data_IF_162708048204
#
_entry.id   IF_162708048204
#
_cell.length_a   1.000
_cell.length_b   1.000
_cell.length_c   1.000
_cell.angle_alpha   90.00
_cell.angle_beta   90.00
_cell.angle_gamma   90.00
#
_symmetry.space_group_name_H-M   'P 1'
#
loop_
_entity.id
_entity.type
_entity.pdbx_description
1 polymer ?
#
# COMPACT_ATOMS: atom_id res chain seq x y z
N UNK A 1 7.58 58.56 34.97
CA UNK A 1 6.25 59.01 34.98
C UNK A 1 5.76 57.44 35.70
N UNK A 2 5.58 57.91 37.37
CA UNK A 2 4.47 57.69 38.15
C UNK A 2 3.31 57.55 37.61
N UNK A 3 2.10 57.35 38.26
CA UNK A 3 1.92 56.23 39.23
C UNK A 3 0.60 55.46 38.64
N UNK A 4 0.38 54.33 39.20
CA UNK A 4 -0.68 54.07 40.56
C UNK A 4 -1.29 53.09 40.88
N UNK A 5 -1.30 52.46 41.91
CA UNK A 5 -1.85 52.20 43.49
C UNK A 5 -3.15 51.34 43.18
N UNK A 6 -3.88 50.42 44.30
CA UNK A 6 -3.43 50.32 45.49
C UNK A 6 -4.16 49.02 46.03
N UNK A 7 -3.31 48.52 46.92
CA UNK A 7 -4.30 48.57 48.42
C UNK A 7 -5.84 47.73 48.27
N UNK A 8 -5.67 46.40 49.26
CA UNK A 8 -5.91 46.13 50.74
C UNK A 8 -6.52 45.14 50.88
N UNK A 9 -6.46 44.20 51.55
CA UNK A 9 -6.24 44.04 53.16
C UNK A 9 -6.95 42.83 53.64
N UNK A 10 -6.62 41.99 53.94
CA UNK A 10 -7.36 40.95 55.24
C UNK A 10 -8.43 41.36 55.90
N UNK A 11 -9.04 39.98 55.83
CA UNK A 11 -9.73 40.28 57.34
C UNK A 11 -10.56 38.50 57.60
N UNK A 12 -9.63 38.09 58.71
CA UNK A 12 -10.21 37.05 59.97
C UNK A 12 -11.07 36.17 59.81
N UNK A 13 -10.11 35.09 59.80
CA UNK A 13 -10.38 34.12 61.00
C UNK A 13 -11.89 33.55 61.39
N UNK A 14 -12.26 32.19 61.33
CA UNK A 14 -12.23 31.14 62.40
C UNK A 14 -12.22 29.80 62.55
N UNK A 15 -11.08 29.25 63.47
CA UNK A 15 -11.15 27.53 63.58
C UNK A 15 -12.75 26.63 64.22
N UNK A 16 -12.75 25.90 63.56
CA UNK A 16 -12.83 24.34 64.34
C UNK A 16 -12.16 23.07 63.24
N UNK A 17 -11.57 22.16 63.80
CA UNK A 17 -11.41 21.50 64.97
C UNK A 17 -12.11 20.10 64.55
N UNK A 18 -10.78 19.60 65.12
CA UNK A 18 -10.50 17.70 64.76
C UNK A 18 -10.27 17.36 63.51
N UNK A 19 -9.12 16.39 63.60
CA UNK A 19 -9.18 15.01 63.02
C UNK A 19 -10.03 14.35 61.93
N UNK A 20 -9.65 14.41 60.75
CA UNK A 20 -9.96 13.01 59.62
C UNK A 20 -8.64 12.69 59.06
N UNK A 21 -8.06 11.48 58.97
CA UNK A 21 -7.42 10.75 58.12
C UNK A 21 -7.22 10.87 56.59
N UNK A 22 -5.80 11.31 55.84
CA UNK A 22 -6.28 11.02 54.48
C UNK A 22 -5.64 9.46 53.94
N UNK A 23 -6.78 8.95 53.11
CA UNK A 23 -6.32 8.25 52.12
C UNK A 23 -6.85 9.03 50.75
N UNK A 24 -6.10 8.66 49.49
CA UNK A 24 -6.19 8.87 48.09
C UNK A 24 -5.23 10.40 47.66
N UNK A 25 -4.32 10.08 47.33
CA UNK A 25 -3.79 11.44 46.38
C UNK A 25 -4.29 10.94 45.45
N UNK A 26 -4.56 11.75 43.96
CA UNK A 26 -4.53 11.68 43.03
C UNK A 26 -4.10 12.95 42.24
N UNK A 27 -2.79 12.89 41.26
CA UNK A 27 -2.10 13.33 40.89
C UNK A 27 -2.87 14.32 39.24
N UNK A 28 -2.65 15.27 39.09
CA UNK A 28 -2.95 15.83 37.79
C UNK A 28 -1.54 16.84 37.70
N UNK A 29 -1.20 16.63 36.27
CA UNK A 29 0.04 17.24 35.73
C UNK A 29 -0.64 17.93 34.24
N UNK A 30 -0.27 19.16 34.74
CA UNK A 30 -0.38 20.50 33.82
C UNK A 30 1.27 20.89 33.54
N UNK A 31 1.91 21.06 32.61
CA UNK A 31 2.93 21.64 31.94
C UNK A 31 2.79 22.75 31.34
N UNK A 32 2.77 24.02 32.03
CA UNK A 32 3.61 25.12 31.65
C UNK A 32 4.27 25.91 31.93
N UNK A 33 5.70 26.20 31.49
CA UNK A 33 6.65 26.73 32.05
C UNK A 33 6.98 26.96 33.16
N UNK A 34 8.49 26.05 33.33
CA UNK A 34 9.03 25.86 34.15
C UNK A 34 9.44 26.61 35.74
N UNK A 35 8.27 26.08 36.45
CA UNK A 35 8.71 26.46 38.02
C UNK A 35 7.78 25.43 38.51
N UNK A 36 8.37 24.30 39.48
CA UNK A 36 7.28 23.69 40.03
C UNK A 36 7.07 24.39 41.56
N UNK A 37 5.65 24.54 41.51
CA UNK A 37 4.95 24.76 43.36
C UNK A 37 3.46 24.09 43.32
N UNK A 38 4.47 23.40 44.40
CA UNK A 38 2.87 22.47 45.26
C UNK A 38 1.73 23.57 45.91
N UNK A 39 0.47 22.97 45.41
CA UNK A 39 -0.72 23.54 45.39
C UNK A 39 -1.66 22.72 45.94
N UNK A 40 -2.20 22.73 47.28
CA UNK A 40 -2.61 21.54 47.93
C UNK A 40 -4.32 21.85 47.96
N UNK A 41 -4.85 21.32 47.53
CA UNK A 41 -6.08 21.65 47.45
C UNK A 41 -7.34 20.87 47.92
N UNK A 42 -7.86 20.86 49.57
CA UNK A 42 -8.45 20.12 49.71
C UNK A 42 -10.01 20.41 49.51
N UNK A 43 -10.60 18.80 48.83
CA UNK A 43 -11.84 18.86 48.67
C UNK A 43 -12.84 18.16 49.98
N UNK A 44 -13.52 18.64 50.99
CA UNK A 44 -14.18 18.00 51.47
C UNK A 44 -15.45 17.38 51.04
N UNK A 45 -16.20 16.00 50.85
CA UNK A 45 -17.21 15.62 50.34
C UNK A 45 -18.39 15.39 51.43
N UNK A 46 -19.90 16.55 50.95
CA UNK A 46 -20.52 16.46 51.74
C UNK A 46 -21.97 15.70 51.52
N UNK A 47 -22.43 14.36 52.05
CA UNK A 47 -23.35 13.61 52.22
C UNK A 47 -24.88 14.69 51.95
N UNK A 48 -25.76 13.83 51.33
CA UNK A 48 -27.19 13.82 51.17
C UNK A 48 -28.16 14.51 52.22
N UNK A 49 -29.19 15.46 51.22
CA UNK A 49 -30.31 15.95 51.32
C UNK A 49 -30.76 15.79 52.41
N UNK A 50 -31.66 16.96 52.74
CA UNK A 50 -32.99 17.36 53.16
C UNK A 50 -33.59 18.51 52.77
N UNK A 51 -35.46 17.48 52.55
CA UNK A 51 -36.32 18.42 51.54
C UNK A 51 -36.46 18.87 53.17
N UNK A 52 -36.90 20.00 53.31
CA UNK A 52 -38.44 21.46 54.11
C UNK A 52 -37.98 22.53 54.35
N UNK A 53 -38.83 23.47 53.67
CA UNK A 53 -39.27 24.42 54.04
C UNK A 53 -39.77 25.11 52.75
N UNK A 54 -41.20 24.85 52.53
CA UNK A 54 -41.66 25.79 51.26
C UNK A 54 -42.19 27.06 52.06
N UNK A 55 -41.90 28.47 51.47
CA UNK A 55 -43.03 29.79 51.36
C UNK A 55 -42.43 30.65 50.52
N UNK A 56 -43.42 30.27 49.11
CA UNK A 56 -43.40 31.38 48.41
C UNK A 56 -43.95 32.79 49.06
N UNK A 57 -42.82 33.67 48.24
CA UNK A 57 -43.67 34.99 48.39
C UNK A 57 -43.52 35.81 46.88
N UNK A 58 -44.65 36.40 46.15
CA UNK A 58 -44.25 36.69 45.00
C UNK A 58 -44.10 38.37 44.84
N UNK A 59 -43.30 38.62 43.66
CA UNK A 59 -43.71 40.28 43.32
C UNK A 59 -42.92 41.30 43.33
N UNK A 60 -41.91 41.53 42.45
CA UNK A 60 -41.31 42.32 41.58
C UNK A 60 -40.71 41.51 40.30
N UNK A 61 -41.22 41.00 39.44
CA UNK A 61 -41.95 41.73 38.16
C UNK A 61 -41.31 43.22 37.71
N UNK A 62 -40.62 42.33 36.01
CA UNK A 62 -40.00 42.96 34.67
C UNK A 62 -38.39 43.48 35.27
N UNK A 63 -37.87 43.10 34.04
CA UNK A 63 -36.54 43.33 33.72
C UNK A 63 -35.66 42.30 34.33
N UNK A 64 -35.63 41.05 33.63
CA UNK A 64 -34.38 39.94 32.97
C UNK A 64 -35.16 38.77 32.22
N UNK A 65 -35.98 38.92 31.25
CA UNK A 65 -36.15 38.37 30.41
C UNK A 65 -35.58 38.44 29.35
N UNK A 66 -34.23 38.59 28.82
CA UNK A 66 -33.53 39.09 27.81
C UNK A 66 -32.10 38.39 27.78
N UNK A 67 -31.95 37.72 28.81
CA UNK A 67 -30.64 37.39 29.02
C UNK A 67 -30.14 35.93 29.58
N UNK A 68 -31.31 34.96 29.51
CA UNK A 68 -31.60 33.84 29.63
C UNK A 68 -32.17 33.11 28.36
N UNK A 69 -31.88 33.44 27.22
CA UNK A 69 -32.19 33.06 26.22
C UNK A 69 -30.60 32.76 25.17
N UNK A 70 -29.80 33.48 25.22
CA UNK A 70 -28.60 33.49 24.61
C UNK A 70 -26.91 32.45 25.29
N UNK A 71 -27.51 32.13 26.31
CA UNK A 71 -26.60 30.67 26.89
C UNK A 71 -27.14 29.37 27.33
N UNK A 72 -28.59 29.05 26.77
CA UNK A 72 -29.12 28.15 26.18
C UNK A 72 -28.80 27.67 24.98
N UNK A 73 -28.00 28.52 23.54
CA UNK A 73 -27.51 28.28 22.42
C UNK A 73 -26.17 27.87 22.25
N UNK A 74 -25.63 28.33 23.56
CA UNK A 74 -24.02 27.81 23.58
C UNK A 74 -23.48 26.83 24.64
N UNK A 75 -24.41 26.38 25.05
CA UNK A 75 -24.65 24.66 25.99
C UNK A 75 -24.75 23.58 25.94
N UNK A 76 -24.17 23.69 24.26
CA UNK A 76 -24.66 22.52 23.37
C UNK A 76 -23.22 21.79 22.31
N UNK A 77 -22.55 21.98 23.24
CA UNK A 77 -21.04 21.04 22.21
C UNK A 77 -19.88 20.83 23.36
N UNK A 78 -20.34 20.60 24.45
CA UNK A 78 -19.25 19.60 24.87
C UNK A 78 -19.27 17.94 25.16
N UNK A 79 -18.99 18.19 23.55
CA UNK A 79 -18.99 16.41 23.09
C UNK A 79 -18.08 15.81 24.29
N UNK A 80 -18.72 14.94 25.19
CA UNK A 80 -18.29 13.62 25.76
C UNK A 80 -17.34 13.22 24.60
N UNK A 81 -16.31 12.99 24.77
CA UNK A 81 -15.11 11.88 24.53
C UNK A 81 -15.24 11.59 25.18
N UNK A 82 -16.00 10.28 25.22
CA UNK A 82 -16.13 8.82 25.66
C UNK A 82 -15.35 8.24 25.10
N UNK A 83 -14.32 8.28 26.14
CA UNK A 83 -13.21 7.15 26.14
C UNK A 83 -13.44 5.52 24.88
N UNK A 84 -13.60 6.00 23.81
CA UNK A 84 -13.34 4.37 22.96
C UNK A 84 -12.23 3.83 23.06
N UNK A 85 -12.22 2.63 23.80
CA UNK A 85 -11.34 1.20 24.06
C UNK A 85 -11.34 1.02 23.15
N UNK A 86 -10.16 0.60 23.10
CA UNK A 86 -9.77 0.10 21.34
C UNK A 86 -10.01 -1.34 21.09
N UNK A 87 -10.92 -1.14 19.44
CA UNK A 87 -11.92 -2.24 19.39
C UNK A 87 -10.96 -3.62 18.69
N UNK A 88 -11.19 -4.87 19.55
CA UNK A 88 -10.87 -5.63 18.65
C UNK A 88 -11.18 -5.85 17.19
N UNK A 89 -10.22 -5.90 15.66
CA UNK A 89 -10.44 -6.44 14.52
C UNK A 89 -9.80 -8.04 14.29
N UNK A 90 -10.40 -8.08 13.04
CA UNK A 90 -9.90 -9.56 12.51
C UNK A 90 -8.32 -9.56 12.18
N UNK A 91 -7.35 -10.59 12.64
CA UNK A 91 -6.38 -10.70 12.75
C UNK A 91 -5.26 -10.20 13.96
N UNK A 92 -5.81 -9.62 14.58
CA UNK A 92 -5.40 -8.73 16.23
C UNK A 92 -4.69 -9.89 16.58
N UNK A 93 -3.83 -10.17 17.66
CA UNK A 93 -3.44 -10.97 18.22
C UNK A 93 -3.08 -10.91 19.60
N UNK A 94 -4.10 -11.17 20.49
CA UNK A 94 -3.81 -11.28 21.77
C UNK A 94 -3.23 -12.11 22.76
N UNK A 95 -2.72 -11.34 23.70
CA UNK A 95 -1.97 -12.17 25.38
C UNK A 95 -3.16 -12.48 26.09
N UNK A 96 -3.56 -13.49 26.55
CA UNK A 96 -4.48 -13.58 27.79
C UNK A 96 -3.18 -14.85 28.50
N UNK A 97 -3.28 -13.33 29.45
CA UNK A 97 -2.65 -14.41 31.19
C UNK A 97 -3.41 -14.37 31.87
N UNK A 98 -3.46 -15.56 32.31
CA UNK A 98 -4.50 -15.85 33.66
C UNK A 98 -3.41 -16.40 34.51
N UNK A 99 -3.80 -15.42 35.99
CA UNK A 99 -2.87 -15.62 36.84
C UNK A 99 -3.34 -17.10 37.21
N UNK A 100 -2.44 -17.42 38.39
CA UNK A 100 -2.15 -18.88 38.96
C UNK A 100 -2.32 -20.53 38.17
N UNK A 101 -2.42 -19.79 36.54
CA UNK A 101 -2.78 -20.72 35.64
C UNK A 101 -1.81 -20.63 34.71
N UNK A 102 -0.98 -21.00 34.27
CA UNK A 102 0.29 -20.71 33.51
C UNK A 102 -0.05 -21.60 32.07
N UNK A 103 -0.60 -23.27 32.37
CA UNK A 103 -1.48 -23.60 30.96
C UNK A 103 -2.60 -22.59 30.30
N UNK A 104 -3.18 -21.82 30.87
CA UNK A 104 -3.65 -21.06 30.54
C UNK A 104 -3.37 -19.88 29.72
N UNK A 105 -2.22 -19.95 30.22
CA UNK A 105 -1.40 -18.17 29.70
C UNK A 105 -1.05 -18.62 28.37
N UNK A 106 -1.77 -18.05 27.18
CA UNK A 106 -1.54 -18.18 25.92
C UNK A 106 -1.75 -17.09 24.50
N UNK A 107 -0.93 -17.01 23.90
CA UNK A 107 -1.16 -15.76 22.90
C UNK A 107 -2.28 -16.39 21.70
N UNK A 108 -3.00 -15.74 21.46
CA UNK A 108 -4.26 -15.92 20.17
C UNK A 108 -4.31 -15.16 19.35
N UNK A 109 -4.75 -16.00 18.29
CA UNK A 109 -5.10 -14.86 17.01
C UNK A 109 -6.67 -14.81 16.91
N UNK A 110 -7.23 -13.60 15.94
CA UNK A 110 -8.54 -13.43 15.69
C UNK A 110 -8.64 -14.26 14.38
N UNK A 111 -9.78 -15.16 14.69
CA UNK A 111 -9.67 -15.58 12.96
C UNK A 111 -10.64 -14.54 11.83
N UNK A 112 -10.71 -15.55 10.71
CA UNK A 112 -11.37 -14.60 9.77
C UNK A 112 -13.08 -14.18 10.18
N UNK A 113 -13.62 -15.31 10.75
CA UNK A 113 -15.67 -15.29 11.34
C UNK A 113 -15.49 -14.19 12.40
N UNK A 114 -14.18 -13.57 12.78
CA UNK A 114 -14.00 -12.86 14.50
C UNK A 114 -14.08 -13.61 15.25
N UNK A 115 -14.02 -14.80 15.36
CA UNK A 115 -13.55 -15.25 16.83
C UNK A 115 -12.28 -15.79 17.34
N UNK A 116 -11.97 -16.42 18.80
CA UNK A 116 -11.00 -16.75 19.31
C UNK A 116 -11.05 -18.18 19.68
N UNK A 117 -10.08 -19.25 19.37
CA UNK A 117 -9.51 -20.57 20.00
C UNK A 117 -8.85 -20.52 21.22
N UNK A 118 -9.97 -20.72 22.35
CA UNK A 118 -8.84 -20.57 23.79
C UNK A 118 -9.49 -22.05 24.29
N UNK A 119 -8.58 -22.97 25.41
CA UNK A 119 -8.83 -23.84 25.86
C UNK A 119 -10.22 -23.81 26.45
N UNK A 120 -10.56 -24.80 26.73
CA UNK A 120 -12.10 -24.82 27.60
C UNK A 120 -13.26 -23.71 27.22
N UNK A 121 -12.83 -22.50 26.18
CA UNK A 121 -13.41 -21.95 25.49
C UNK A 121 -13.17 -21.48 24.35
N UNK A 122 -14.31 -22.33 23.29
CA UNK A 122 -13.80 -22.60 22.09
C UNK A 122 -14.83 -21.13 21.15
N UNK A 123 -14.36 -21.31 19.67
CA UNK A 123 -15.37 -19.94 19.26
C UNK A 123 -15.95 -18.73 19.86
N UNK A 124 -14.90 -18.10 20.65
CA UNK A 124 -15.43 -17.33 20.95
C UNK A 124 -15.63 -15.76 20.63
N UNK A 125 -16.95 -14.89 20.05
CA UNK A 125 -16.70 -13.99 19.73
C UNK A 125 -15.92 -13.07 19.79
N UNK A 126 -15.15 -12.41 19.09
CA UNK A 126 -14.42 -11.19 20.29
C UNK A 126 -14.56 -9.97 18.81
N UNK A 127 -14.49 -9.86 17.81
CA UNK A 127 -14.38 -8.97 16.78
C UNK A 127 -15.42 -8.03 17.20
N UNK A 128 -15.24 -6.37 17.16
CA UNK A 128 -15.84 -5.63 17.61
C UNK A 128 -15.90 -5.40 19.36
N UNK A 129 -15.78 -6.33 20.21
CA UNK A 129 -15.72 -5.91 21.68
C UNK A 129 -14.22 -5.08 21.62
N UNK A 130 -14.58 -4.46 23.05
CA UNK A 130 -12.95 -3.62 23.68
C UNK A 130 -12.06 -4.97 24.62
N UNK A 131 -10.89 -4.83 25.01
CA UNK A 131 -10.25 -5.86 25.37
C UNK A 131 -10.47 -6.16 27.33
N UNK A 132 -11.29 -5.31 27.29
CA UNK A 132 -12.22 -4.76 29.12
C UNK A 132 -12.90 -5.41 28.89
N UNK A 133 -14.10 -5.28 28.16
CA UNK A 133 -14.66 -6.66 27.66
C UNK A 133 -14.82 -8.15 27.98
N UNK A 134 -13.84 -7.99 26.92
CA UNK A 134 -13.07 -9.69 26.20
C UNK A 134 -12.44 -10.68 27.82
N UNK A 135 -12.12 -9.49 28.25
CA UNK A 135 -11.63 -9.82 29.92
C UNK A 135 -12.90 -10.75 30.69
N UNK A 136 -13.62 -10.03 30.81
CA UNK A 136 -14.97 -9.68 31.99
C UNK A 136 -15.28 -10.98 31.40
N UNK A 137 -15.77 -11.37 29.66
CA UNK A 137 -16.31 -12.70 28.88
C UNK A 137 -15.41 -13.98 29.72
N UNK A 138 -14.22 -14.30 29.40
CA UNK A 138 -13.57 -14.79 29.85
C UNK A 138 -13.28 -15.45 31.31
N UNK A 139 -13.27 -14.37 31.75
CA UNK A 139 -13.53 -14.64 33.74
C UNK A 139 -14.58 -14.93 33.95
N UNK A 140 -15.37 -14.43 33.38
CA UNK A 140 -16.75 -15.27 33.53
C UNK A 140 -17.06 -17.02 32.78
N UNK A 141 -16.14 -16.96 32.02
CA UNK A 141 -16.33 -18.44 31.59
C UNK A 141 -15.19 -19.39 31.93
N UNK A 142 -14.27 -19.19 32.58
CA UNK A 142 -13.23 -19.74 32.89
C UNK A 142 -13.74 -19.77 34.88
N UNK A 143 -14.37 -19.17 35.36
CA UNK A 143 -15.17 -19.36 36.84
C UNK A 143 -15.98 -21.18 36.94
N UNK A 144 -16.14 -21.40 35.69
CA UNK A 144 -17.10 -22.94 36.16
C UNK A 144 -15.54 -24.12 35.90
N UNK A 145 -14.53 -23.33 36.00
CA UNK A 145 -13.59 -24.49 35.75
C UNK A 145 -11.89 -24.30 36.77
N UNK A 146 -12.43 -23.07 37.22
CA UNK A 146 -11.19 -22.65 38.20
C UNK A 146 -11.32 -22.54 39.35
N UNK A 147 -13.03 -22.54 39.65
CA UNK A 147 -13.60 -22.82 41.34
C UNK A 147 -14.28 -21.59 41.82
N UNK A 148 -13.37 -20.50 40.80
CA UNK A 148 -13.77 -18.71 41.37
C UNK A 148 -13.41 -17.91 40.07
N UNK A 149 -13.68 -16.80 40.31
CA UNK A 149 -13.06 -16.07 39.33
C UNK A 149 -12.02 -15.74 39.30
N UNK A 150 -11.26 -15.91 38.12
CA UNK A 150 -9.76 -16.05 37.93
C UNK A 150 -9.45 -14.64 37.89
N UNK A 151 -8.07 -13.89 37.93
CA UNK A 151 -7.71 -13.10 37.56
C UNK A 151 -7.02 -13.05 36.33
N UNK A 152 -7.65 -12.15 35.47
CA UNK A 152 -7.34 -12.24 33.75
C UNK A 152 -6.53 -11.12 33.11
N UNK A 153 -5.40 -11.21 32.77
CA UNK A 153 -5.09 -9.63 31.98
C UNK A 153 -5.35 -10.32 30.26
N UNK A 154 -5.44 -9.64 29.85
CA UNK A 154 -5.85 -9.49 28.31
C UNK A 154 -5.11 -7.85 27.80
N UNK A 155 -3.75 -8.71 27.10
CA UNK A 155 -3.36 -7.25 26.35
C UNK A 155 -3.23 -7.53 24.47
N UNK A 156 -3.12 -6.42 23.62
CA UNK A 156 -2.98 -6.61 22.43
C UNK A 156 -1.16 -7.17 22.50
N UNK A 157 -0.88 -7.98 21.70
CA UNK A 157 0.65 -8.83 21.86
C UNK A 157 1.25 -7.83 20.54
N UNK A 158 2.36 -7.39 20.78
CA UNK A 158 2.68 -7.18 19.50
C UNK A 158 2.95 -7.77 18.78
N UNK A 159 2.17 -7.60 17.27
CA UNK A 159 2.25 -8.36 15.89
C UNK A 159 4.01 -8.89 15.63
N UNK A 160 4.67 -9.64 15.87
CA UNK A 160 6.02 -9.91 15.27
C UNK A 160 5.70 -9.48 13.11
N UNK A 161 6.35 -8.25 13.43
CA UNK A 161 6.67 -8.01 11.76
C UNK A 161 8.49 -8.46 11.71
N UNK A 162 8.10 -9.04 10.22
CA UNK A 162 9.54 -9.18 9.90
C UNK A 162 9.60 -7.91 9.02
N UNK A 163 10.86 -7.80 8.65
CA UNK A 163 11.58 -6.77 7.57
C UNK A 163 12.32 -7.45 6.59
N UNK A 164 11.85 -7.10 5.41
CA UNK A 164 11.56 -7.72 3.96
C UNK A 164 11.91 -6.70 3.13
N UNK A 165 13.02 -6.73 2.03
CA UNK A 165 13.41 -5.52 1.29
C UNK A 165 12.82 -6.23 -0.35
N UNK A 166 12.05 -5.31 -0.37
CA UNK A 166 11.67 -5.30 -1.91
C UNK A 166 12.38 -4.73 -3.29
N UNK A 167 13.16 -5.14 -4.32
CA UNK A 167 13.84 -4.12 -5.40
C UNK A 167 13.65 -4.58 -6.36
N UNK A 168 14.13 -4.17 -7.43
CA UNK A 168 14.21 -4.65 -8.70
C UNK A 168 12.85 -3.86 -9.42
N UNK A 169 11.88 -4.78 -10.11
CA UNK A 169 10.77 -4.19 -11.33
C UNK A 169 9.44 -4.22 -10.72
N UNK A 170 9.06 -3.44 -9.06
CA UNK A 170 8.51 -3.06 -8.81
C UNK A 170 7.72 -1.43 -8.60
N UNK A 171 6.57 -1.30 -8.54
CA UNK A 171 6.31 -0.06 -8.20
C UNK A 171 6.49 0.56 -7.42
N UNK A 172 6.86 0.48 -6.30
CA UNK A 172 7.69 1.33 -5.12
C UNK A 172 8.77 0.14 -4.55
N UNK A 173 9.82 0.28 -4.84
CA UNK A 173 10.60 -0.37 -4.22
C UNK A 173 11.81 0.15 -2.60
N UNK A 174 11.70 -0.55 -1.86
CA UNK A 174 11.69 -0.12 -0.54
C UNK A 174 11.69 -1.33 0.80
N UNK A 175 11.75 -1.04 1.53
CA UNK A 175 11.75 -2.10 2.93
C UNK A 175 10.06 -2.13 3.55
N UNK A 176 9.76 -3.47 3.42
CA UNK A 176 8.42 -3.57 4.71
C UNK A 176 8.28 -3.98 5.57
N UNK A 177 7.40 -3.63 6.46
CA UNK A 177 7.42 -4.44 7.29
C UNK A 177 6.06 -5.21 7.35
N UNK A 178 6.40 -6.83 7.48
CA UNK A 178 4.96 -7.63 7.08
C UNK A 178 4.59 -8.59 8.28
N UNK A 179 3.58 -9.04 8.50
CA UNK A 179 3.33 -10.19 9.39
C UNK A 179 4.09 -11.50 9.05
N UNK A 180 4.37 -12.10 10.20
CA UNK A 180 5.12 -13.59 9.94
C UNK A 180 4.01 -14.35 9.67
N UNK A 181 4.73 -15.06 8.37
CA UNK A 181 3.60 -15.87 7.79
C UNK A 181 3.09 -15.18 6.81
N UNK A 182 3.58 -14.40 6.41
CA UNK A 182 3.15 -13.85 5.00
C UNK A 182 4.64 -14.49 3.74
N UNK A 183 3.34 -14.56 2.83
CA UNK A 183 4.65 -14.47 1.61
C UNK A 183 5.01 -13.60 0.74
N UNK A 184 5.50 -14.45 -0.44
CA UNK A 184 6.51 -13.45 -1.29
C UNK A 184 5.37 -12.39 -1.66
N UNK A 185 4.24 -12.71 -2.37
CA UNK A 185 3.16 -12.31 -3.16
C UNK A 185 2.62 -11.05 -2.04
N UNK A 186 2.52 -11.18 -1.00
CA UNK A 186 2.31 -10.53 0.14
C UNK A 186 3.23 -9.18 0.36
N UNK A 187 4.61 -9.24 0.54
CA UNK A 187 5.17 -8.50 -0.12
C UNK A 187 5.71 -7.72 -1.20
N UNK A 188 5.59 -8.07 -2.38
CA UNK A 188 4.93 -7.63 -3.84
C UNK A 188 3.81 -6.96 -3.80
N UNK A 189 2.60 -7.16 -3.04
CA UNK A 189 1.34 -6.77 -2.98
C UNK A 189 1.40 -5.22 -2.30
N UNK A 190 2.02 -5.31 -1.07
CA UNK A 190 2.77 -4.12 -0.33
C UNK A 190 3.47 -3.22 -0.74
N UNK A 191 3.93 -3.81 -1.78
CA UNK A 191 5.44 -2.69 -2.54
C UNK A 191 4.41 -2.54 -4.15
N UNK A 192 3.17 -2.63 -3.83
CA UNK A 192 2.63 -2.05 -5.19
C UNK A 192 2.33 -2.49 -6.35
N UNK A 193 2.59 -3.81 -6.27
CA UNK A 193 2.88 -5.24 -7.07
C UNK A 193 4.07 -4.64 -8.29
N UNK A 194 4.25 -5.98 -9.58
CA UNK A 194 4.73 -6.07 -10.33
C UNK A 194 4.80 -4.98 -11.46
N UNK A 195 6.01 -3.73 -12.17
CA UNK A 195 5.35 -3.79 -13.33
C UNK A 195 5.61 -4.27 -14.28
N UNK A 196 4.87 -3.88 -15.48
CA UNK A 196 4.72 -4.66 -16.96
C UNK A 196 5.99 -5.05 -17.25
N UNK A 197 6.97 -4.89 -16.93
CA UNK A 197 8.42 -5.64 -17.53
C UNK A 197 8.86 -6.09 -16.06
N UNK A 198 8.54 -6.97 -15.40
CA UNK A 198 8.77 -7.25 -14.33
C UNK A 198 8.76 -8.90 -15.19
N UNK A 199 10.10 -9.54 -14.79
CA UNK A 199 9.88 -11.19 -15.15
C UNK A 199 9.72 -11.45 -13.80
N UNK A 200 8.49 -11.82 -13.84
CA UNK A 200 7.95 -12.96 -12.51
C UNK A 200 8.42 -14.31 -12.51
N UNK A 201 8.38 -14.86 -13.54
CA UNK A 201 8.79 -16.34 -13.74
C UNK A 201 10.60 -16.60 -12.90
N UNK A 202 11.18 -15.86 -12.50
CA UNK A 202 12.72 -15.34 -12.22
C UNK A 202 12.49 -14.36 -10.77
N UNK A 203 11.85 -14.45 -10.12
CA UNK A 203 12.00 -13.41 -8.75
C UNK A 203 12.78 -14.56 -7.75
N UNK A 204 13.74 -13.53 -7.39
CA UNK A 204 15.22 -13.96 -6.37
C UNK A 204 14.34 -13.90 -5.14
N UNK A 205 14.34 -14.48 -4.26
CA UNK A 205 14.36 -14.35 -2.99
C UNK A 205 16.07 -14.75 -2.11
N UNK A 206 16.22 -13.63 -1.55
CA UNK A 206 17.92 -14.02 -1.03
C UNK A 206 17.30 -14.02 0.34
N UNK A 207 18.04 -15.44 1.22
CA UNK A 207 18.00 -15.34 2.37
C UNK A 207 19.08 -15.57 3.20
N UNK A 208 19.86 -14.56 4.29
CA UNK A 208 21.04 -15.02 5.16
C UNK A 208 21.67 -13.80 4.75
N UNK A 209 22.74 -13.67 5.55
CA UNK A 209 23.65 -12.24 5.53
C UNK A 209 25.00 -12.99 5.06
N UNK A 210 25.79 -12.20 4.73
CA UNK A 210 27.12 -12.23 3.35
C UNK A 210 27.59 -13.81 3.23
N UNK A 211 27.78 -14.08 4.15
CA UNK A 211 28.57 -15.58 4.25
C UNK A 211 27.86 -17.13 3.81
N UNK A 212 26.69 -17.18 3.77
CA UNK A 212 25.56 -18.17 3.55
C UNK A 212 24.13 -17.62 2.98
N UNK A 213 24.30 -16.64 1.94
CA UNK A 213 23.76 -16.51 0.72
C UNK A 213 22.70 -17.66 0.35
N UNK A 214 21.65 -18.06 0.62
CA UNK A 214 20.84 -18.98 -0.20
C UNK A 214 20.25 -18.07 -1.18
N UNK A 215 20.27 -18.62 -2.11
CA UNK A 215 19.38 -17.81 -3.16
C UNK A 215 18.06 -18.80 -3.73
N UNK A 216 16.62 -18.45 -3.57
CA UNK A 216 15.95 -19.32 -4.10
C UNK A 216 15.13 -18.55 -5.40
N UNK A 217 14.88 -18.99 -6.38
CA UNK A 217 13.99 -18.91 -7.36
C UNK A 217 12.99 -19.62 -7.63
N UNK A 218 11.88 -18.02 -7.57
CA UNK A 218 10.16 -18.33 -7.01
C UNK A 218 9.66 -17.89 -8.86
N UNK A 219 8.63 -18.90 -9.33
CA UNK A 219 8.02 -18.09 -10.22
C UNK A 219 6.63 -18.08 -9.67
N UNK A 220 6.97 -16.86 -9.60
CA UNK A 220 4.99 -16.06 -9.35
C UNK A 220 4.17 -16.28 -10.59
N UNK A 221 4.63 -16.67 -11.57
CA UNK A 221 3.59 -16.89 -12.99
C UNK A 221 2.62 -17.52 -12.95
N UNK A 222 3.37 -19.03 -12.68
CA UNK A 222 2.58 -19.77 -12.23
C UNK A 222 1.77 -20.18 -11.18
N UNK A 223 2.11 -19.18 -9.85
CA UNK A 223 1.61 -18.91 -8.99
C UNK A 223 0.04 -18.19 -9.06
N UNK A 224 0.07 -17.05 -10.05
CA UNK A 224 -0.99 -16.47 -10.43
C UNK A 224 -2.27 -17.68 -10.97
N UNK A 225 -1.88 -18.78 -11.97
CA UNK A 225 -2.67 -19.60 -12.54
C UNK A 225 -2.98 -20.40 -12.18
N UNK A 226 -2.52 -20.96 -11.21
CA UNK A 226 -2.75 -22.51 -10.53
C UNK A 226 -3.10 -22.15 -8.50
N UNK A 227 -2.66 -20.80 -7.80
CA UNK A 227 -3.65 -20.25 -6.85
C UNK A 227 -2.70 -21.08 -5.74
N UNK A 228 -1.69 -21.59 -6.04
CA UNK A 228 -0.54 -22.49 -4.79
C UNK A 228 0.28 -21.36 -4.06
N UNK A 229 -0.01 -21.31 -2.45
CA UNK A 229 0.75 -20.76 -1.90
C UNK A 229 2.01 -21.42 -1.69
N UNK A 230 3.33 -20.74 -1.88
CA UNK A 230 4.45 -21.31 -2.04
C UNK A 230 5.78 -21.25 -1.80
N UNK A 231 6.07 -19.55 -0.87
CA UNK A 231 6.93 -19.34 -0.45
C UNK A 231 6.77 -18.49 0.76
N UNK A 232 7.30 -18.79 1.98
CA UNK A 232 7.12 -17.77 3.32
C UNK A 232 8.35 -16.81 3.36
N UNK A 233 8.25 -15.87 3.07
CA UNK A 233 9.14 -14.80 3.48
C UNK A 233 9.64 -14.79 5.36
N UNK A 234 10.83 -14.31 5.68
CA UNK A 234 11.56 -14.94 6.55
C UNK A 234 12.21 -13.42 6.96
N UNK A 235 12.83 -13.18 8.33
CA UNK A 235 13.28 -11.95 8.58
C UNK A 235 14.49 -11.41 8.21
N UNK A 236 14.81 -10.09 7.82
CA UNK A 236 15.81 -10.04 6.47
C UNK A 236 16.06 -10.68 5.01
N UNK A 237 14.69 -11.49 4.61
CA UNK A 237 14.80 -11.34 2.99
C UNK A 237 15.14 -10.35 2.55
N UNK A 238 15.62 -10.72 1.37
CA UNK A 238 15.66 -9.51 -0.29
C UNK A 238 15.01 -10.23 -1.38
N UNK A 239 13.67 -9.65 -1.60
CA UNK A 239 13.34 -10.17 -2.72
C UNK A 239 13.07 -9.27 -3.86
N UNK A 240 14.27 -9.91 -4.95
CA UNK A 240 14.59 -9.21 -6.18
C UNK A 240 13.62 -9.54 -7.30
N UNK A 241 13.00 -9.02 -7.75
CA UNK A 241 12.05 -9.04 -8.71
C UNK A 241 13.04 -8.33 -10.05
N UNK A 242 13.30 -9.43 -11.26
CA UNK A 242 14.30 -8.64 -12.15
C UNK A 242 13.38 -8.09 -13.32
N UNK A 243 13.62 -7.44 -14.12
CA UNK A 243 12.91 -6.75 -15.45
C UNK A 243 14.10 -7.22 -16.81
N UNK A 244 13.53 -6.80 -17.50
CA UNK A 244 13.78 -7.51 -18.59
C UNK A 244 14.61 -5.88 -19.13
N UNK A 245 15.88 -5.65 -18.84
CA UNK A 245 16.64 -4.44 -19.03
C UNK A 245 17.06 -4.85 -20.25
N UNK A 246 16.27 -4.54 -21.52
CA UNK A 246 16.54 -5.02 -23.37
C UNK A 246 15.40 -4.38 -23.88
N UNK A 247 15.95 -3.80 -24.83
CA UNK A 247 14.72 -2.51 -25.62
C UNK A 247 13.90 -4.45 -26.07
N UNK A 248 12.62 -3.95 -25.10
CA UNK A 248 11.01 -4.96 -25.60
C UNK A 248 10.83 -4.21 -27.00
N UNK A 249 11.52 -3.52 -27.31
CA UNK A 249 11.41 -3.03 -29.29
C UNK A 249 12.08 -3.44 -30.30
N UNK A 250 11.71 -4.10 -31.04
CA UNK A 250 12.19 -4.72 -32.54
C UNK A 250 12.38 -3.15 -33.33
N UNK A 251 13.27 -3.24 -33.95
CA UNK A 251 13.94 -1.92 -34.99
C UNK A 251 13.53 -2.49 -36.16
N UNK A 252 12.55 -1.81 -36.66
CA UNK A 252 11.81 -1.57 -38.49
C UNK A 252 12.35 -0.35 -39.15
N UNK A 253 13.07 -1.11 -40.34
CA UNK A 253 14.10 0.20 -40.73
C UNK A 253 14.19 -0.24 -42.26
N UNK A 254 14.27 0.67 -42.96
CA UNK A 254 13.95 0.08 -44.63
C UNK A 254 12.53 0.82 -45.27
N UNK A 255 12.54 -0.11 -46.63
CA UNK A 255 11.26 0.40 -47.38
C UNK A 255 9.93 -0.31 -46.35
N UNK A 256 9.53 0.11 -45.56
CA UNK A 256 8.29 0.40 -44.44
C UNK A 256 7.87 1.77 -44.45
N UNK A 257 6.66 1.74 -44.52
CA UNK A 257 5.36 2.99 -44.15
C UNK A 257 6.18 4.01 -43.62
N UNK A 258 5.93 2.98 -42.06
CA UNK A 258 6.55 4.02 -40.80
C UNK A 258 7.78 3.78 -40.33
N UNK A 259 8.99 3.72 -40.68
CA UNK A 259 10.23 3.06 -39.96
C UNK A 259 10.47 3.59 -38.62
N UNK A 260 10.80 2.38 -38.03
CA UNK A 260 10.75 3.39 -36.01
C UNK A 260 11.24 1.99 -35.41
N UNK A 261 11.19 2.45 -33.80
CA UNK A 261 10.77 1.34 -32.74
C UNK A 261 9.41 0.59 -32.62
N UNK A 262 9.40 -0.48 -32.22
CA UNK A 262 7.83 -0.51 -32.15
C UNK A 262 8.36 -2.33 -30.89
N UNK A 263 7.28 -1.92 -30.13
CA UNK A 263 7.08 -2.90 -28.84
C UNK A 263 6.65 -4.40 -29.52
N UNK A 264 7.46 -5.28 -29.15
CA UNK A 264 7.19 -6.60 -29.29
C UNK A 264 6.20 -7.31 -28.10
N UNK A 265 5.53 -8.13 -28.67
CA UNK A 265 4.42 -9.40 -28.03
C UNK A 265 5.34 -10.49 -28.09
N UNK A 266 4.68 -11.16 -26.79
CA UNK A 266 5.26 -12.58 -26.60
C UNK A 266 5.14 -13.42 -28.36
N UNK A 267 5.72 -14.63 -28.56
CA UNK A 267 6.13 -15.20 -29.78
C UNK A 267 5.29 -13.94 -31.00
N UNK A 268 5.84 -12.53 -30.97
CA UNK A 268 5.78 -12.19 -32.18
C UNK A 268 6.33 -12.71 -33.35
N UNK A 269 6.09 -12.62 -34.47
CA UNK A 269 6.63 -12.55 -36.03
C UNK A 269 7.16 -11.54 -36.57
N UNK A 270 7.66 -11.24 -37.60
CA UNK A 270 8.24 -10.99 -38.28
C UNK A 270 7.14 -10.00 -39.48
N UNK A 271 5.93 -10.58 -39.58
CA UNK A 271 5.08 -10.37 -40.53
C UNK A 271 4.15 -9.13 -39.53
N UNK A 272 4.01 -9.56 -37.87
CA UNK A 272 3.37 -8.59 -37.36
C UNK A 272 4.00 -7.15 -36.87
N UNK A 273 5.33 -7.56 -36.94
CA UNK A 273 5.88 -6.04 -37.09
C UNK A 273 6.11 -5.27 -38.02
N UNK A 274 6.43 -6.09 -38.89
CA UNK A 274 6.13 -5.32 -40.55
C UNK A 274 4.50 -3.95 -40.46
N UNK A 275 3.72 -5.10 -40.48
CA UNK A 275 2.17 -4.52 -40.55
C UNK A 275 2.51 -3.65 -39.07
N UNK A 276 2.82 -3.46 -37.76
CA UNK A 276 2.74 -2.64 -37.12
C UNK A 276 3.92 -1.53 -37.80
N UNK A 277 4.78 -1.24 -38.93
CA UNK A 277 5.69 -0.45 -39.57
C UNK A 277 4.64 0.10 -40.51
N UNK A 278 2.97 -0.18 -40.82
CA UNK A 278 2.23 0.10 -41.79
C UNK A 278 2.24 -0.65 -42.82
N UNK A 279 3.42 -1.53 -43.05
CA UNK A 279 3.33 -2.78 -44.06
C UNK A 279 4.49 -2.18 -44.83
N UNK A 280 4.93 -2.98 -45.99
CA UNK A 280 6.23 -2.67 -46.81
C UNK A 280 5.81 -1.52 -47.65
N UNK A 281 6.70 -0.40 -48.27
CA UNK A 281 6.62 0.72 -48.71
C UNK A 281 5.78 0.02 -50.08
N UNK A 282 5.91 1.31 -51.16
CA UNK A 282 5.62 0.20 -52.87
C UNK A 282 6.97 0.27 -53.21
N UNK A 283 8.13 1.11 -52.56
CA UNK A 283 9.63 0.63 -53.53
C UNK A 283 10.25 -0.21 -52.67
N UNK A 284 9.73 -0.92 -51.69
CA UNK A 284 10.59 -2.30 -50.50
C UNK A 284 10.65 -3.18 -52.04
N UNK A 285 11.82 -3.71 -51.66
CA UNK A 285 12.45 -5.21 -52.36
C UNK A 285 11.70 -6.30 -51.04
N UNK A 286 10.51 -6.89 -50.95
CA UNK A 286 9.84 -7.75 -50.37
C UNK A 286 10.29 -9.01 -50.43
N UNK A 287 11.30 -9.69 -51.11
CA UNK A 287 12.28 -10.82 -51.45
C UNK A 287 13.44 -10.46 -50.64
N UNK A 288 14.08 -9.92 -50.22
CA UNK A 288 15.08 -9.90 -49.07
C UNK A 288 15.17 -9.18 -48.08
N UNK A 289 14.02 -9.30 -47.13
CA UNK A 289 14.22 -8.88 -45.72
C UNK A 289 15.34 -9.52 -45.39
N UNK A 290 16.22 -8.26 -44.15
CA UNK A 290 17.02 -8.91 -43.34
C UNK A 290 16.36 -8.31 -42.22
N UNK A 291 16.21 -9.88 -41.25
CA UNK A 291 16.75 -10.22 -39.63
C UNK A 291 17.89 -10.42 -39.25
N UNK A 292 17.88 -9.65 -38.29
CA UNK A 292 19.36 -8.87 -37.56
C UNK A 292 18.84 -8.94 -35.55
N UNK A 293 19.82 -10.01 -35.82
CA UNK A 293 19.60 -10.61 -34.01
C UNK A 293 20.82 -10.10 -32.86
N UNK A 294 21.22 -9.00 -32.50
CA UNK A 294 22.42 -8.61 -31.98
C UNK A 294 22.14 -9.26 -30.52
N UNK A 295 23.15 -10.16 -30.55
CA UNK A 295 23.72 -11.06 -29.48
C UNK A 295 23.12 -12.76 -29.27
N UNK A 296 22.77 -13.08 -30.43
CA UNK A 296 22.47 -14.52 -31.22
C UNK A 296 23.36 -14.76 -32.20
N UNK A 297 24.36 -15.61 -31.72
CA UNK A 297 24.91 -15.77 -32.82
C UNK A 297 24.99 -16.23 -34.63
N UNK A 298 24.84 -15.29 -35.39
CA UNK A 298 24.93 -15.38 -37.00
C UNK A 298 23.21 -15.96 -37.24
N UNK A 299 22.11 -15.19 -36.91
CA UNK A 299 21.29 -15.23 -37.29
C UNK A 299 20.86 -14.53 -38.54
N UNK A 300 21.31 -13.84 -39.29
CA UNK A 300 21.24 -13.10 -40.66
C UNK A 300 20.33 -13.76 -41.40
N UNK A 301 19.00 -13.81 -40.94
CA UNK A 301 17.96 -14.85 -42.10
C UNK A 301 17.49 -13.44 -43.14
N UNK A 302 17.48 -14.31 -44.34
CA UNK A 302 16.53 -13.62 -45.43
C UNK A 302 15.89 -14.36 -45.69
N UNK A 303 14.79 -13.20 -45.37
CA UNK A 303 13.31 -13.84 -45.18
C UNK A 303 12.81 -13.52 -47.03
N UNK A 304 11.82 -14.47 -47.85
CA UNK A 304 11.24 -14.29 -48.80
C UNK A 304 10.00 -13.95 -48.38
N UNK A 305 9.43 -12.89 -48.33
CA UNK A 305 7.68 -12.55 -48.16
C UNK A 305 6.76 -13.71 -49.22
N UNK A 306 7.42 -13.62 -50.27
CA UNK A 306 6.44 -14.17 -51.60
C UNK A 306 6.34 -15.59 -51.59
N UNK A 307 7.42 -16.19 -50.89
CA UNK A 307 7.63 -17.55 -50.40
C UNK A 307 6.54 -17.95 -49.22
N UNK A 308 6.89 -17.30 -48.35
CA UNK A 308 6.08 -17.31 -47.18
C UNK A 308 4.36 -17.19 -46.88
N UNK A 309 4.21 -16.32 -48.25
CA UNK A 309 2.71 -16.20 -48.72
C UNK A 309 1.84 -17.59 -49.32
N UNK A 310 2.42 -17.88 -50.12
CA UNK A 310 2.29 -19.09 -50.91
C UNK A 310 2.46 -20.09 -50.15
N UNK A 311 3.23 -20.32 -49.14
CA UNK A 311 3.27 -21.73 -48.70
C UNK A 311 2.60 -22.12 -47.95
N UNK A 312 1.32 -23.09 -47.84
CA UNK A 312 0.40 -23.70 -46.81
C UNK A 312 0.92 -23.91 -45.53
N UNK A 313 2.36 -24.27 -45.43
CA UNK A 313 2.72 -24.39 -43.81
C UNK A 313 2.63 -22.95 -42.87
N UNK A 314 2.37 -22.74 -42.10
CA UNK A 314 2.84 -21.27 -41.24
C UNK A 314 3.25 -21.63 -40.44
N UNK A 315 4.13 -22.39 -39.98
CA UNK A 315 5.37 -22.82 -39.08
C UNK A 315 6.29 -22.03 -39.28
N UNK A 316 7.02 -21.87 -40.55
CA UNK A 316 8.33 -21.79 -40.61
C UNK A 316 8.37 -20.01 -40.66
N UNK A 317 7.09 -19.28 -40.36
CA UNK A 317 7.79 -18.05 -39.82
C UNK A 317 8.51 -17.62 -38.93
N UNK A 318 9.77 -17.28 -39.10
CA UNK A 318 10.50 -16.63 -38.10
C UNK A 318 10.11 -16.30 -36.80
N UNK A 319 10.02 -16.63 -35.53
CA UNK A 319 9.84 -15.62 -34.70
C UNK A 319 10.94 -14.21 -34.28
N UNK A 320 10.50 -13.24 -33.67
CA UNK A 320 11.12 -11.92 -33.43
C UNK A 320 11.42 -12.14 -31.67
N UNK A 321 12.41 -11.14 -31.51
CA UNK A 321 12.70 -11.14 -30.30
C UNK A 321 12.72 -9.28 -29.58
N UNK A 322 12.90 -9.52 -28.95
CA UNK A 322 13.51 -8.06 -28.02
C UNK A 322 14.70 -7.61 -28.85
N UNK A 323 14.84 -6.71 -29.08
CA UNK A 323 16.43 -5.97 -29.85
C UNK A 323 16.86 -6.24 -31.23
N UNK A 324 15.99 -7.63 -31.55
CA UNK A 324 16.34 -7.78 -32.88
C UNK A 324 15.56 -6.36 -33.64
N UNK A 325 16.74 -6.51 -34.83
CA UNK A 325 16.36 -5.10 -36.43
C UNK A 325 16.12 -6.19 -37.57
N UNK A 326 14.48 -5.63 -38.20
CA UNK A 326 14.32 -6.14 -38.85
C UNK A 326 14.77 -4.85 -40.38
N UNK A 327 15.02 -5.18 -41.33
CA UNK A 327 16.23 -4.07 -42.55
C UNK A 327 15.09 -4.93 -43.58
N UNK A 328 14.41 -4.02 -44.39
CA UNK A 328 13.86 -4.33 -45.39
C UNK A 328 14.49 -2.95 -46.80
N UNK A 329 15.28 -3.68 -47.52
CA UNK A 329 15.75 -3.12 -48.27
C UNK A 329 14.92 -2.60 -49.04
N UNK A 330 15.49 -1.27 -49.93
CA UNK A 330 14.71 -0.93 -50.76
C UNK A 330 14.99 -0.85 -52.44
N UNK A 331 14.32 -1.35 -53.43
CA UNK A 331 14.64 -1.67 -54.87
C UNK A 331 15.55 -0.31 -55.64
N UNK A 332 16.34 -0.81 -55.86
CA UNK A 332 17.36 0.13 -56.71
C UNK A 332 16.54 1.13 -57.76
N UNK A 333 16.61 2.36 -57.70
CA UNK A 333 15.78 3.60 -58.21
C UNK A 333 15.41 2.71 -60.28
N UNK A 334 14.27 2.39 -60.44
CA UNK A 334 13.88 1.83 -61.63
C UNK A 334 14.28 3.62 -62.49
N UNK A 335 14.66 2.58 -63.51
CA UNK A 335 14.85 3.51 -64.83
C UNK A 335 13.10 4.08 -65.23
N UNK A 336 12.10 3.95 -64.71
CA UNK A 336 11.06 4.80 -64.61
C UNK A 336 10.67 6.00 -64.13
N UNK A 337 11.54 6.35 -63.01
CA UNK A 337 11.28 7.56 -62.06
C UNK A 337 12.05 8.37 -62.48
N UNK A 338 13.40 8.39 -63.19
CA UNK A 338 14.32 8.80 -63.99
C UNK A 338 13.60 9.96 -65.11
N UNK A 339 12.66 8.35 -66.42
CA UNK A 339 12.07 8.84 -67.55
C UNK A 339 11.02 9.91 -67.13
N UNK A 340 10.47 9.24 -65.95
CA UNK A 340 8.98 10.66 -65.37
C UNK A 340 10.03 12.22 -65.18
N UNK A 341 10.88 12.44 -64.81
CA UNK A 341 11.46 13.19 -64.06
C UNK A 341 12.01 13.72 -65.69
N UNK A 342 12.55 12.99 -66.03
CA UNK A 342 12.84 13.69 -67.52
C UNK A 342 12.50 14.26 -68.50
N UNK A 343 10.77 13.84 -68.70
CA UNK A 343 9.62 14.05 -69.18
C UNK A 343 8.78 15.58 -68.47
N UNK A 344 8.81 15.97 -67.28
CA UNK A 344 8.83 16.68 -66.60
C UNK A 344 9.79 17.99 -66.83
N UNK A 345 10.94 17.97 -67.20
CA UNK A 345 11.90 18.86 -67.16
C UNK A 345 11.83 19.12 -68.52
N UNK A 346 11.91 18.19 -69.74
CA UNK A 346 11.57 18.40 -71.08
C UNK A 346 10.51 19.33 -71.26
N UNK A 347 9.19 19.68 -70.78
CA UNK A 347 7.81 20.03 -70.84
C UNK A 347 8.46 21.61 -70.16
N UNK A 348 9.28 21.86 -69.38
CA UNK A 348 9.48 23.46 -68.70
C UNK A 348 10.79 23.78 -69.51
N UNK A 349 11.69 23.05 -70.01
CA UNK A 349 12.58 23.30 -71.10
C UNK A 349 11.96 23.93 -72.73
N UNK A 350 10.97 23.37 -72.85
CA UNK A 350 9.82 23.82 -74.25
C UNK A 350 9.05 24.49 -73.50
N UNK A 351 8.82 24.68 -72.80
CA UNK A 351 7.97 26.12 -72.31
C UNK A 351 8.52 27.39 -72.27
N UNK A 352 9.71 27.37 -71.65
CA UNK A 352 10.87 27.97 -71.34
C UNK A 352 11.23 28.33 -73.01
N UNK A 353 11.55 27.91 -73.45
CA UNK A 353 12.04 28.27 -75.11
C UNK A 353 10.85 28.74 -75.64
N UNK A 354 9.47 28.70 -75.82
CA UNK A 354 8.57 29.29 -76.12
C UNK A 354 7.92 30.51 -75.94
N UNK A 355 8.63 31.35 -74.33
CA UNK A 355 8.21 32.05 -73.87
C UNK A 355 9.43 33.16 -73.94
N UNK A 356 10.54 32.66 -74.41
CA UNK A 356 11.70 33.60 -74.59
C UNK A 356 12.24 34.51 -75.98
N UNK A 357 10.90 33.44 -77.05
CA UNK A 357 11.08 33.86 -78.49
C UNK A 357 10.01 34.35 -78.83
#
# INVERSE_FOLDING_TARGET
MEPGTSCLAMKKIKRCGRSCVPSFFGLLQVAEQGEYREVRIRVCPCPIWYPQYGKECPVHRKIVFFWMTTFFLFGGLWSLSWGQGEKIEVGDVINIVVYEHEELTKQVTVLRDGTIDFPFVEDLPVAGITLEQLKEVIAARLSRYTGGRPLVMVNFAEAYTLSVVVLGFVKSPGVYEIPVGATVQGALSLAGGPLPRAELEKVKVVRGEDDAKQEHIVDLQNFLEEGKVDFLVQDSDVVIVPGTLGTTTVKVLGGVRNPGSYETFPRANIFDMIFAAGGPSEDAAVTRIRLISPGRENRDVNVNIKELLHSENKTDIPLVYPGDIIFIPEKLVTWKKLIGVARDVSVFVTMYYFLTR
#
